data_IF_234556296503
#
_entry.id   IF_234556296503
#
_cell.length_a   1.000
_cell.length_b   1.000
_cell.length_c   1.000
_cell.angle_alpha   90.00
_cell.angle_beta   90.00
_cell.angle_gamma   90.00
#
_symmetry.space_group_name_H-M   'P 1'
#
loop_
_entity.id
_entity.type
_entity.pdbx_description
1 polymer ?
#
# COMPACT_ATOMS: atom_id res chain seq x y z
N UNK A 1 -60.20 -23.76 -19.32
CA UNK A 1 -58.67 -24.19 -19.12
C UNK A 1 -58.11 -23.12 -20.14
N UNK A 2 -56.98 -22.01 -19.40
CA UNK A 2 -56.44 -21.14 -20.97
C UNK A 2 -56.11 -21.79 -21.79
N UNK A 3 -55.67 -20.74 -22.83
CA UNK A 3 -55.30 -21.41 -24.02
C UNK A 3 -53.91 -21.50 -24.00
N UNK A 4 -53.37 -22.29 -24.62
CA UNK A 4 -51.88 -22.11 -24.81
C UNK A 4 -50.94 -21.31 -24.58
N UNK A 5 -51.25 -20.45 -25.82
CA UNK A 5 -51.47 -18.60 -25.99
C UNK A 5 -50.98 -18.01 -24.79
N UNK A 6 -51.79 -18.02 -23.72
CA UNK A 6 -52.45 -16.89 -22.47
C UNK A 6 -51.58 -17.40 -21.61
N UNK A 7 -51.25 -18.60 -21.71
CA UNK A 7 -50.06 -19.23 -20.91
C UNK A 7 -48.96 -18.69 -21.62
N UNK A 8 -48.24 -18.45 -22.56
CA UNK A 8 -47.27 -18.14 -22.84
C UNK A 8 -46.77 -16.17 -22.93
N UNK A 9 -48.10 -15.83 -22.82
CA UNK A 9 -48.16 -14.40 -22.71
C UNK A 9 -48.19 -14.11 -21.30
N UNK A 10 -48.72 -14.74 -20.45
CA UNK A 10 -48.58 -14.12 -19.03
C UNK A 10 -47.04 -14.67 -18.74
N UNK A 11 -46.39 -15.66 -18.89
CA UNK A 11 -44.91 -15.83 -19.07
C UNK A 11 -44.22 -14.52 -19.42
N UNK A 12 -44.15 -14.22 -20.27
CA UNK A 12 -43.82 -13.18 -21.09
C UNK A 12 -43.75 -11.50 -20.67
N UNK A 13 -45.01 -11.48 -20.10
CA UNK A 13 -45.03 -10.20 -19.29
C UNK A 13 -44.84 -10.08 -17.54
N UNK A 14 -44.43 -11.49 -16.88
CA UNK A 14 -44.14 -12.02 -15.82
C UNK A 14 -42.88 -11.46 -16.00
N UNK A 15 -41.90 -11.86 -16.82
CA UNK A 15 -40.18 -11.58 -17.49
C UNK A 15 -40.33 -10.44 -17.38
N UNK A 16 -41.48 -9.44 -18.35
CA UNK A 16 -41.07 -7.74 -18.23
C UNK A 16 -41.30 -7.36 -17.12
N UNK A 17 -41.90 -7.83 -16.35
CA UNK A 17 -42.48 -6.97 -15.30
C UNK A 17 -41.26 -7.29 -14.12
N UNK A 18 -40.53 -8.51 -13.72
CA UNK A 18 -39.94 -8.54 -13.52
C UNK A 18 -38.06 -8.25 -13.34
N UNK A 19 -38.30 -7.69 -15.12
CA UNK A 19 -36.81 -6.75 -15.36
C UNK A 19 -36.70 -5.24 -14.85
N UNK A 20 -38.57 -4.88 -14.88
CA UNK A 20 -38.86 -3.30 -14.75
C UNK A 20 -38.51 -3.48 -13.22
N UNK A 21 -38.80 -4.15 -12.45
CA UNK A 21 -38.61 -4.16 -10.61
C UNK A 21 -37.12 -3.93 -10.39
N UNK A 22 -36.30 -4.85 -11.38
CA UNK A 22 -35.16 -5.18 -10.91
C UNK A 22 -33.97 -3.74 -11.83
N UNK A 23 -34.85 -2.95 -12.77
CA UNK A 23 -34.39 -1.99 -13.41
C UNK A 23 -34.80 -0.63 -12.68
N UNK A 24 -35.81 -0.33 -11.66
CA UNK A 24 -35.86 0.77 -10.72
C UNK A 24 -34.80 0.36 -9.66
N UNK A 25 -34.89 -0.48 -9.06
CA UNK A 25 -34.20 -1.00 -7.69
C UNK A 25 -32.40 -0.06 -8.11
N UNK A 26 -32.36 -1.05 -9.37
CA UNK A 26 -30.84 -0.35 -9.77
C UNK A 26 -30.51 1.06 -9.74
N UNK A 27 -31.82 1.51 -10.32
CA UNK A 27 -31.64 3.22 -10.50
C UNK A 27 -31.94 3.53 -8.77
N UNK A 28 -32.61 2.96 -7.64
CA UNK A 28 -32.22 3.50 -6.42
C UNK A 28 -30.91 3.44 -6.04
N UNK A 29 -30.49 2.56 -6.19
CA UNK A 29 -28.91 1.85 -5.61
C UNK A 29 -28.07 3.14 -6.00
N UNK A 30 -28.19 3.05 -7.74
CA UNK A 30 -27.19 4.41 -8.44
C UNK A 30 -27.42 5.57 -7.87
N UNK A 31 -28.77 6.09 -7.78
CA UNK A 31 -29.08 7.61 -7.11
C UNK A 31 -28.12 8.20 -5.64
N UNK A 32 -28.10 6.27 -4.63
CA UNK A 32 -27.41 6.49 -3.60
C UNK A 32 -25.99 6.64 -3.85
N UNK A 33 -25.48 6.10 -5.16
CA UNK A 33 -24.01 6.59 -5.06
C UNK A 33 -23.69 7.52 -5.76
N UNK A 34 -24.88 8.17 -6.39
CA UNK A 34 -24.49 9.20 -7.23
C UNK A 34 -24.28 10.60 -5.63
N UNK A 35 -25.38 10.00 -4.52
CA UNK A 35 -25.66 11.08 -3.53
C UNK A 35 -24.09 11.05 -2.60
N UNK A 36 -23.60 9.91 -2.10
CA UNK A 36 -21.95 9.27 -1.76
C UNK A 36 -20.96 10.20 -2.34
N UNK A 37 -21.06 10.27 -3.96
CA UNK A 37 -20.00 10.74 -4.75
C UNK A 37 -20.35 12.44 -4.43
N UNK A 38 -21.57 12.97 -4.57
CA UNK A 38 -21.47 14.46 -4.55
C UNK A 38 -21.21 15.14 -2.87
N UNK A 39 -21.08 14.03 -1.82
CA UNK A 39 -20.58 14.45 -0.25
C UNK A 39 -18.96 14.56 -0.41
N UNK A 40 -18.45 13.35 -0.93
CA UNK A 40 -17.46 13.43 -1.20
C UNK A 40 -16.65 14.40 -2.01
N UNK A 41 -17.21 15.43 -3.03
CA UNK A 41 -16.59 15.70 -3.91
C UNK A 41 -16.96 16.97 -3.29
N UNK A 42 -17.89 17.42 -2.14
CA UNK A 42 -18.10 18.61 -1.67
C UNK A 42 -16.68 19.07 -0.03
N UNK A 43 -16.84 17.86 -0.19
CA UNK A 43 -15.91 17.94 1.21
C UNK A 43 -14.38 17.74 0.70
N UNK A 44 -13.96 17.53 -0.53
CA UNK A 44 -12.70 18.06 -1.42
C UNK A 44 -12.51 19.16 -1.75
N UNK A 45 -13.66 20.09 -2.12
CA UNK A 45 -13.46 21.38 -2.60
C UNK A 45 -13.87 22.42 -0.89
N UNK A 46 -14.21 21.85 0.32
CA UNK A 46 -14.37 22.40 1.22
C UNK A 46 -12.59 22.40 1.74
N UNK A 47 -12.01 21.48 1.77
CA UNK A 47 -10.53 21.07 2.48
C UNK A 47 -9.60 21.94 1.19
N UNK A 48 -10.02 21.83 -0.06
CA UNK A 48 -9.16 22.82 -0.71
C UNK A 48 -9.26 24.31 -0.60
N UNK A 49 -10.32 24.55 -0.43
CA UNK A 49 -10.54 25.93 0.16
C UNK A 49 -10.01 26.16 1.50
N UNK A 50 -9.75 25.57 2.85
CA UNK A 50 -9.78 25.74 3.95
C UNK A 50 -8.05 25.95 3.81
N UNK A 51 -7.23 25.01 2.71
CA UNK A 51 -5.91 24.70 2.11
C UNK A 51 -5.52 26.33 2.02
N UNK A 52 -6.43 26.37 0.90
CA UNK A 52 -5.71 28.12 0.24
C UNK A 52 -5.52 29.00 1.03
N UNK A 53 -7.02 29.37 2.13
CA UNK A 53 -7.00 30.16 3.21
C UNK A 53 -5.75 30.04 4.45
N UNK A 54 -5.39 29.09 4.24
CA UNK A 54 -4.47 28.68 5.64
C UNK A 54 -2.80 29.11 5.66
N UNK A 55 -2.60 30.32 6.33
CA UNK A 55 -1.39 30.82 6.73
C UNK A 55 -0.58 30.00 7.21
N UNK A 56 -0.53 28.84 7.75
CA UNK A 56 0.08 28.25 8.54
C UNK A 56 0.68 27.32 7.97
N UNK A 57 2.05 27.06 7.95
CA UNK A 57 2.85 25.85 7.20
C UNK A 57 2.79 24.70 7.97
N UNK A 58 2.41 24.64 9.28
CA UNK A 58 1.84 23.34 10.09
C UNK A 58 0.64 22.75 9.69
N UNK A 59 -0.56 23.83 10.14
CA UNK A 59 -1.45 23.65 9.71
C UNK A 59 -1.95 23.05 8.28
N UNK A 60 -1.05 23.48 7.53
CA UNK A 60 -1.10 23.24 5.57
C UNK A 60 -0.79 21.69 5.31
N UNK A 61 0.31 20.91 6.86
CA UNK A 61 0.55 20.02 6.43
C UNK A 61 -0.78 19.03 6.58
N UNK A 62 -1.36 19.59 7.84
CA UNK A 62 -2.20 18.38 8.12
C UNK A 62 -3.72 18.46 7.54
N UNK A 63 -3.56 19.47 6.70
CA UNK A 63 -4.84 19.97 5.67
C UNK A 63 -4.65 19.31 3.97
N UNK A 64 -3.34 18.58 4.12
CA UNK A 64 -2.69 18.38 3.08
C UNK A 64 -3.23 17.04 3.18
N UNK A 65 -2.66 16.26 4.18
CA UNK A 65 -2.93 15.23 4.41
C UNK A 65 -4.69 14.78 4.09
N UNK A 66 -5.39 15.13 5.22
CA UNK A 66 -7.00 15.15 4.93
C UNK A 66 -7.36 15.18 3.61
N UNK A 67 -6.87 16.25 2.62
CA UNK A 67 -7.00 16.61 1.00
C UNK A 67 -6.85 15.26 0.34
N UNK A 68 -5.75 14.47 0.50
CA UNK A 68 -5.34 13.18 0.27
C UNK A 68 -6.63 11.68 0.36
N UNK A 69 -6.77 11.90 1.73
CA UNK A 69 -7.60 11.12 2.33
C UNK A 69 -8.79 11.05 1.78
N UNK A 70 -9.53 12.49 1.52
CA UNK A 70 -10.89 13.01 0.92
C UNK A 70 -10.82 12.61 -0.72
N UNK A 71 -9.51 12.99 -1.90
CA UNK A 71 -9.35 12.42 -2.71
C UNK A 71 -9.57 11.21 -3.32
N UNK A 72 -8.80 10.00 -1.74
CA UNK A 72 -8.91 8.83 -2.08
C UNK A 72 -10.61 8.39 -2.42
N UNK A 73 -11.10 9.25 -1.06
CA UNK A 73 -12.63 8.50 -0.89
C UNK A 73 -13.12 9.04 -2.13
N UNK A 74 -13.37 9.97 -2.84
CA UNK A 74 -13.78 10.36 -4.07
C UNK A 74 -13.16 9.29 -4.43
N UNK A 75 -12.63 9.29 -4.92
CA UNK A 75 -11.75 7.75 -6.23
C UNK A 75 -12.49 6.67 -5.75
N UNK A 76 -12.90 5.91 -4.70
CA UNK A 76 -13.28 5.16 -4.76
C UNK A 76 -15.17 5.21 -4.90
N UNK A 77 -15.31 6.06 -5.05
CA UNK A 77 -16.48 6.86 -5.28
C UNK A 77 -16.92 6.60 -6.78
N UNK A 78 -16.27 7.26 -7.49
CA UNK A 78 -16.10 7.24 -8.98
C UNK A 78 -16.28 5.90 -9.36
N UNK A 79 -15.34 5.00 -8.85
CA UNK A 79 -14.97 3.76 -9.41
C UNK A 79 -16.79 3.07 -8.73
N UNK A 80 -17.14 3.06 -7.95
CA UNK A 80 -18.57 2.80 -7.26
C UNK A 80 -19.78 3.22 -8.20
N UNK A 81 -19.40 4.35 -8.55
CA UNK A 81 -20.57 5.33 -9.55
C UNK A 81 -20.49 4.55 -10.91
N UNK A 82 -19.21 4.61 -11.67
CA UNK A 82 -19.31 3.28 -13.20
C UNK A 82 -19.73 2.49 -12.84
N UNK A 83 -19.11 1.50 -12.12
CA UNK A 83 -19.57 0.25 -12.08
C UNK A 83 -21.19 0.32 -11.52
N UNK A 84 -21.79 0.88 -11.26
CA UNK A 84 -23.49 1.29 -10.75
C UNK A 84 -23.82 1.76 -12.10
N UNK A 85 -23.23 2.30 -12.86
CA UNK A 85 -24.00 3.03 -14.02
C UNK A 85 -23.80 1.86 -14.89
N UNK A 86 -22.66 0.79 -15.16
CA UNK A 86 -22.58 0.11 -16.17
C UNK A 86 -23.79 -1.14 -15.50
N UNK A 87 -24.13 -1.59 -14.23
CA UNK A 87 -25.08 -2.29 -14.09
C UNK A 87 -26.50 -1.74 -14.23
N UNK A 88 -26.71 -0.82 -13.85
CA UNK A 88 -27.85 -0.06 -14.46
C UNK A 88 -28.23 -0.61 -16.19
N UNK A 89 -27.25 0.53 -16.90
CA UNK A 89 -27.23 0.00 -18.28
C UNK A 89 -28.00 -1.58 -18.93
N UNK A 90 -26.96 -2.27 -18.32
CA UNK A 90 -27.19 -3.82 -18.55
C UNK A 90 -28.76 -4.41 -18.48
N UNK A 91 -28.95 -3.75 -16.93
CA UNK A 91 -30.69 -3.56 -16.33
C UNK A 91 -31.31 -3.22 -17.32
N UNK A 92 -30.98 -2.20 -18.15
CA UNK A 92 -32.07 -0.94 -19.11
C UNK A 92 -32.10 -2.19 -20.18
N UNK A 93 -31.12 -2.77 -20.96
CA UNK A 93 -30.83 -3.32 -22.44
C UNK A 93 -31.97 -4.65 -22.26
N UNK A 94 -31.71 -5.18 -20.92
CA UNK A 94 -32.61 -6.42 -20.72
C UNK A 94 -33.73 -5.94 -20.38
N UNK A 95 -34.84 -4.96 -19.85
CA UNK A 95 -35.33 -4.28 -19.75
C UNK A 95 -36.15 -4.32 -21.01
N UNK A 96 -35.63 -3.62 -21.97
CA UNK A 96 -36.17 -3.35 -23.22
C UNK A 96 -35.89 -4.27 -24.44
N UNK A 97 -34.96 -5.66 -24.18
CA UNK A 97 -35.22 -7.09 -24.69
C UNK A 97 -36.57 -7.52 -24.08
N UNK A 98 -36.76 -7.46 -23.15
CA UNK A 98 -38.08 -8.14 -22.62
C UNK A 98 -38.91 -7.43 -23.55
N UNK A 99 -39.36 -6.44 -23.38
CA UNK A 99 -40.60 -5.81 -23.70
C UNK A 99 -40.65 -6.26 -25.80
N UNK A 100 -39.33 -6.03 -25.86
CA UNK A 100 -39.47 -6.83 -27.75
C UNK A 100 -39.84 -7.50 -27.75
N UNK A 101 -39.65 -8.61 -26.80
CA UNK A 101 -40.20 -10.30 -26.96
C UNK A 101 -41.53 -10.34 -26.69
N UNK A 102 -42.20 -9.41 -26.02
CA UNK A 102 -43.64 -8.76 -25.58
C UNK A 102 -44.24 -8.66 -26.98
N UNK A 103 -43.60 -7.97 -27.15
CA UNK A 103 -44.10 -6.82 -28.43
C UNK A 103 -44.08 -7.89 -30.03
N UNK A 104 -43.18 -7.96 -30.26
CA UNK A 104 -42.72 -9.66 -31.41
C UNK A 104 -44.04 -10.68 -31.02
N UNK A 105 -44.42 -11.06 -29.68
CA UNK A 105 -45.61 -12.34 -30.19
C UNK A 105 -47.05 -11.60 -29.83
N UNK A 106 -46.93 -10.35 -29.48
CA UNK A 106 -48.26 -9.42 -29.47
C UNK A 106 -48.67 -9.58 -30.77
N UNK A 107 -47.75 -9.30 -32.08
CA UNK A 107 -47.81 -8.82 -33.35
C UNK A 107 -47.76 -10.23 -33.83
N UNK A 108 -47.31 -11.55 -33.32
CA UNK A 108 -47.94 -12.75 -33.90
C UNK A 108 -49.32 -13.33 -33.94
N UNK A 109 -49.28 -13.22 -32.69
CA UNK A 109 -50.91 -13.49 -32.54
C UNK A 109 -52.13 -12.46 -33.20
N UNK A 110 -51.79 -11.30 -34.10
CA UNK A 110 -52.41 -10.65 -34.41
C UNK A 110 -52.44 -10.86 -35.68
N UNK A 111 -51.50 -11.47 -35.97
CA UNK A 111 -51.35 -11.92 -37.93
C UNK A 111 -51.77 -13.05 -37.79
N UNK A 112 -52.52 -13.97 -36.89
CA UNK A 112 -53.42 -15.30 -37.49
C UNK A 112 -54.76 -14.75 -38.21
N UNK A 113 -54.69 -15.04 -39.40
CA UNK A 113 -55.48 -15.29 -40.47
C UNK A 113 -56.81 -14.58 -40.94
N UNK A 114 -56.79 -13.90 -41.99
CA UNK A 114 -57.86 -13.96 -43.13
C UNK A 114 -58.01 -15.79 -43.14
N UNK A 115 -58.74 -16.41 -42.96
CA UNK A 115 -58.99 -17.50 -43.94
C UNK A 115 -58.54 -17.38 -45.31
N UNK A 116 -57.41 -17.86 -46.16
CA UNK A 116 -57.93 -17.41 -47.35
C UNK A 116 -58.93 -18.69 -48.20
N UNK A 117 -60.04 -18.36 -49.08
CA UNK A 117 -61.10 -19.84 -49.13
C UNK A 117 -60.37 -20.77 -49.78
N UNK A 118 -61.06 -22.00 -49.71
CA UNK A 118 -60.02 -23.25 -49.67
C UNK A 118 -60.68 -23.52 -51.70
N UNK A 119 -59.62 -23.33 -52.18
CA UNK A 119 -59.74 -23.56 -53.66
C UNK A 119 -59.25 -24.99 -53.57
N UNK A 120 -59.93 -26.26 -54.16
CA UNK A 120 -59.56 -27.63 -54.24
C UNK A 120 -58.64 -27.68 -55.13
N UNK A 121 -57.57 -28.05 -54.84
CA UNK A 121 -55.81 -28.29 -55.28
C UNK A 121 -56.35 -29.47 -56.64
N UNK A 122 -55.56 -29.14 -57.66
CA UNK A 122 -55.89 -30.16 -59.12
C UNK A 122 -55.02 -31.12 -58.80
N UNK A 123 -55.04 -32.45 -59.41
CA UNK A 123 -54.73 -33.75 -59.26
C UNK A 123 -53.16 -33.34 -60.18
N UNK A 124 -52.10 -33.43 -59.27
CA UNK A 124 -50.92 -33.39 -60.22
C UNK A 124 -50.08 -32.60 -59.06
N UNK A 125 -50.48 -31.56 -57.74
CA UNK A 125 -49.60 -30.69 -56.83
C UNK A 125 -48.97 -31.23 -55.92
N UNK A 126 -48.62 -32.61 -56.08
CA UNK A 126 -47.87 -33.17 -54.80
C UNK A 126 -45.64 -32.50 -55.41
N UNK A 127 -45.44 -33.30 -56.67
CA UNK A 127 -44.57 -32.46 -56.87
C UNK A 127 -44.14 -31.10 -57.28
N UNK A 128 -45.34 -30.38 -57.39
CA UNK A 128 -45.11 -28.77 -57.14
C UNK A 128 -45.08 -28.61 -55.52
N UNK A 129 -45.44 -29.26 -54.95
CA UNK A 129 -45.57 -28.67 -53.16
C UNK A 129 -44.41 -28.92 -52.91
N UNK A 130 -43.83 -30.12 -53.18
CA UNK A 130 -42.44 -30.86 -52.54
C UNK A 130 -41.14 -29.66 -53.25
N UNK A 131 -41.42 -29.28 -54.19
CA UNK A 131 -40.46 -28.01 -55.15
C UNK A 131 -41.04 -26.66 -54.42
N UNK A 132 -42.14 -26.25 -53.82
CA UNK A 132 -42.44 -24.96 -53.07
C UNK A 132 -41.53 -25.28 -51.44
N UNK A 133 -41.61 -26.61 -50.73
CA UNK A 133 -41.53 -26.50 -49.34
C UNK A 133 -39.55 -27.16 -49.48
N UNK A 134 -39.03 -27.33 -50.57
CA UNK A 134 -37.40 -27.07 -50.81
C UNK A 134 -36.92 -26.36 -51.36
N UNK A 135 -38.01 -25.30 -51.46
CA UNK A 135 -37.43 -23.84 -51.74
C UNK A 135 -37.79 -22.89 -50.35
N UNK A 136 -38.61 -23.47 -49.35
CA UNK A 136 -39.00 -22.82 -48.37
C UNK A 136 -38.01 -23.00 -47.50
N UNK A 137 -37.02 -23.74 -47.51
CA UNK A 137 -36.23 -24.50 -46.27
C UNK A 137 -35.12 -23.88 -46.90
N UNK A 138 -34.75 -23.60 -48.12
CA UNK A 138 -33.53 -22.86 -48.98
C UNK A 138 -33.49 -21.57 -48.21
N UNK A 139 -34.28 -20.84 -48.60
CA UNK A 139 -34.85 -19.10 -48.02
C UNK A 139 -34.82 -19.20 -46.33
N UNK A 140 -34.86 -20.11 -45.60
CA UNK A 140 -35.07 -20.24 -44.10
C UNK A 140 -33.36 -20.35 -43.50
N UNK A 141 -32.75 -21.28 -44.53
CA UNK A 141 -31.64 -21.38 -44.39
C UNK A 141 -30.54 -20.05 -44.90
N UNK A 142 -30.61 -19.28 -45.87
CA UNK A 142 -29.66 -18.60 -46.46
C UNK A 142 -30.18 -17.21 -45.94
N UNK A 143 -31.64 -17.29 -44.72
CA UNK A 143 -31.98 -16.27 -44.00
C UNK A 143 -30.91 -16.23 -42.35
N UNK A 144 -31.06 -17.36 -42.51
CA UNK A 144 -30.50 -18.28 -40.96
C UNK A 144 -29.04 -17.76 -40.95
N UNK A 145 -28.36 -17.80 -42.32
CA UNK A 145 -27.21 -17.48 -42.53
C UNK A 145 -26.59 -15.87 -42.51
N UNK A 146 -27.58 -15.56 -43.09
CA UNK A 146 -27.55 -13.64 -43.02
C UNK A 146 -27.85 -13.07 -41.51
N UNK A 147 -28.55 -13.95 -40.42
CA UNK A 147 -28.75 -13.56 -39.13
C UNK A 147 -27.09 -13.78 -38.63
N UNK A 148 -27.11 -14.91 -38.90
CA UNK A 148 -25.23 -15.23 -38.31
C UNK A 148 -24.58 -14.07 -38.73
N UNK A 149 -24.11 -13.51 -39.96
CA UNK A 149 -23.34 -12.79 -40.38
C UNK A 149 -23.77 -11.85 -39.82
N UNK A 150 -24.81 -11.14 -39.88
CA UNK A 150 -25.01 -9.81 -39.12
C UNK A 150 -25.11 -9.79 -37.70
N UNK A 151 -24.93 -11.04 -37.16
CA UNK A 151 -24.30 -11.13 -35.49
C UNK A 151 -22.90 -11.09 -35.57
N UNK A 152 -22.01 -11.84 -36.56
CA UNK A 152 -20.88 -11.59 -36.73
C UNK A 152 -20.53 -10.50 -36.73
N UNK A 153 -20.62 -9.58 -37.62
CA UNK A 153 -20.16 -8.71 -37.75
C UNK A 153 -20.49 -7.46 -36.69
N UNK A 154 -21.62 -7.35 -35.88
CA UNK A 154 -21.67 -6.92 -35.04
C UNK A 154 -20.94 -7.16 -33.66
N UNK A 155 -20.32 -8.07 -33.44
CA UNK A 155 -19.78 -8.91 -32.50
C UNK A 155 -18.03 -8.27 -32.99
N UNK A 156 -17.36 -7.85 -34.08
CA UNK A 156 -16.55 -8.07 -34.36
C UNK A 156 -16.38 -6.21 -34.39
N UNK A 157 -17.46 -5.59 -34.56
CA UNK A 157 -17.45 -4.13 -34.49
C UNK A 157 -17.49 -3.67 -32.96
N UNK A 158 -18.19 -4.25 -31.84
CA UNK A 158 -17.84 -4.02 -30.68
C UNK A 158 -16.75 -4.64 -30.11
N UNK A 159 -15.78 -5.81 -30.72
CA UNK A 159 -14.45 -5.83 -30.02
C UNK A 159 -13.31 -5.28 -30.71
N UNK A 160 -13.71 -4.58 -31.97
CA UNK A 160 -12.40 -3.42 -32.88
C UNK A 160 -12.92 -2.18 -31.43
N UNK A 161 -14.28 -1.38 -31.13
CA UNK A 161 -14.51 -0.22 -30.27
C UNK A 161 -14.06 -0.76 -28.81
N UNK A 162 -13.82 -1.79 -28.76
CA UNK A 162 -13.00 -2.45 -27.41
C UNK A 162 -11.76 -2.22 -27.69
N UNK A 163 -11.20 -2.79 -28.34
CA UNK A 163 -9.59 -2.73 -28.60
C UNK A 163 -9.07 -0.58 -28.59
N UNK A 164 -10.20 -0.24 -29.49
CA UNK A 164 -9.69 1.22 -30.01
C UNK A 164 -9.38 1.87 -28.70
N UNK A 165 -10.52 1.58 -27.49
CA UNK A 165 -10.53 2.51 -26.40
C UNK A 165 -9.55 2.02 -25.58
N UNK A 166 -9.00 0.67 -25.46
CA UNK A 166 -7.94 0.00 -24.86
C UNK A 166 -6.59 0.67 -24.99
N UNK A 167 -6.22 0.64 -26.30
CA UNK A 167 -5.30 1.94 -27.11
C UNK A 167 -5.09 2.87 -27.30
N UNK A 168 -6.62 4.05 -26.53
CA UNK A 168 -6.67 5.03 -26.72
C UNK A 168 -6.17 5.19 -24.74
N UNK A 169 -6.49 4.35 -23.99
CA UNK A 169 -6.17 4.74 -22.53
C UNK A 169 -4.43 4.37 -22.08
N UNK A 170 -4.07 3.43 -23.29
CA UNK A 170 -2.97 2.95 -23.02
C UNK A 170 -2.00 4.48 -24.04
N UNK A 171 -2.25 4.94 -25.02
CA UNK A 171 -1.82 6.29 -25.26
C UNK A 171 -1.52 7.47 -24.30
N UNK A 172 -3.02 7.62 -23.60
CA UNK A 172 -3.33 8.49 -22.58
C UNK A 172 -2.13 8.43 -21.25
N UNK A 173 -1.86 7.03 -20.77
CA UNK A 173 -1.50 6.48 -19.99
C UNK A 173 0.51 6.74 -20.22
N UNK A 174 0.78 6.31 -21.26
CA UNK A 174 1.92 6.87 -22.10
C UNK A 174 2.28 8.53 -21.78
N UNK A 175 1.07 9.12 -22.24
CA UNK A 175 1.41 10.75 -22.08
C UNK A 175 1.17 11.45 -20.44
N UNK A 176 0.94 10.79 -19.23
CA UNK A 176 0.69 10.96 -18.47
C UNK A 176 2.55 10.39 -17.66
N UNK A 177 2.27 9.71 -18.38
CA UNK A 177 3.60 8.78 -17.98
C UNK A 177 4.81 9.85 -18.07
N UNK A 178 5.30 10.32 -19.51
CA UNK A 178 5.88 11.21 -19.48
C UNK A 178 6.30 12.60 -19.50
N UNK A 179 4.91 13.26 -18.84
CA UNK A 179 4.41 14.15 -17.83
C UNK A 179 5.22 14.67 -16.77
N UNK A 180 4.56 13.26 -15.84
CA UNK A 180 5.32 13.02 -15.13
C UNK A 180 6.81 12.94 -14.93
N UNK A 181 6.99 12.35 -15.92
CA UNK A 181 8.65 12.29 -15.64
C UNK A 181 9.25 13.52 -15.71
N UNK A 182 8.92 14.81 -16.77
CA UNK A 182 8.87 16.35 -17.09
C UNK A 182 9.03 16.52 -15.87
N UNK A 183 8.13 16.68 -14.98
CA UNK A 183 7.87 17.25 -13.81
C UNK A 183 8.95 16.97 -12.69
N UNK A 184 9.18 15.41 -12.59
CA UNK A 184 10.20 14.93 -11.88
C UNK A 184 11.20 15.53 -12.48
N UNK A 185 12.14 15.54 -13.78
CA UNK A 185 12.96 16.43 -14.40
C UNK A 185 13.39 17.98 -14.05
N UNK A 186 12.06 18.77 -13.94
CA UNK A 186 12.22 19.89 -13.77
C UNK A 186 12.21 20.07 -12.25
N UNK A 187 11.47 19.07 -11.33
CA UNK A 187 11.65 19.32 -9.98
C UNK A 187 12.86 18.95 -9.43
N UNK A 188 13.89 18.16 -10.13
CA UNK A 188 15.29 17.71 -9.81
C UNK A 188 16.14 19.10 -10.23
N UNK A 189 15.72 19.68 -11.37
CA UNK A 189 16.26 20.98 -11.82
C UNK A 189 16.37 22.00 -11.13
N UNK A 190 15.21 22.30 -10.37
CA UNK A 190 14.79 23.47 -9.66
C UNK A 190 15.31 23.46 -8.06
N UNK A 191 15.08 22.10 -7.92
CA UNK A 191 16.50 21.70 -6.22
C UNK A 191 18.00 21.58 -6.31
N UNK A 192 17.96 21.36 -7.56
CA UNK A 192 19.81 22.01 -7.97
C UNK A 192 20.26 23.38 -7.75
N UNK A 193 19.28 23.94 -8.88
CA UNK A 193 19.15 25.52 -8.45
C UNK A 193 18.86 26.10 -7.52
N UNK A 194 18.22 25.44 -6.59
CA UNK A 194 18.13 26.03 -5.23
C UNK A 194 18.98 25.55 -4.22
N UNK A 195 19.70 24.39 -4.41
CA UNK A 195 21.10 24.46 -3.61
C UNK A 195 22.05 24.93 -4.21
N UNK A 196 22.15 25.32 -5.41
CA UNK A 196 23.39 26.00 -5.92
C UNK A 196 23.13 27.98 -5.36
N UNK A 197 21.73 28.02 -5.20
CA UNK A 197 21.80 29.33 -4.49
C UNK A 197 21.83 29.51 -3.39
N UNK A 198 21.61 28.41 -2.60
CA UNK A 198 22.63 28.08 -0.80
C UNK A 198 23.64 28.22 -1.07
N UNK A 199 24.33 27.67 -1.77
CA UNK A 199 25.92 27.38 -1.39
C UNK A 199 26.71 28.92 -1.48
N UNK A 200 26.33 29.60 -2.37
CA UNK A 200 26.72 30.88 -3.22
C UNK A 200 26.64 31.75 -1.26
N UNK A 201 26.02 31.90 -0.53
CA UNK A 201 26.27 32.76 0.49
C UNK A 201 27.69 32.34 1.44
N UNK A 202 27.52 30.44 1.33
CA UNK A 202 28.83 29.83 2.31
C UNK A 202 29.79 29.63 1.76
N UNK A 203 29.74 30.40 0.51
CA UNK A 203 31.22 30.33 -0.40
C UNK A 203 32.15 31.48 0.20
N UNK A 204 31.39 32.99 0.27
CA UNK A 204 31.48 33.92 0.51
C UNK A 204 31.98 34.59 2.40
N UNK A 205 31.06 33.78 3.03
CA UNK A 205 31.14 33.51 4.64
C UNK A 205 32.31 32.68 4.41
N UNK A 206 33.01 31.99 3.97
CA UNK A 206 33.92 31.16 4.16
C UNK A 206 35.49 31.85 3.73
N UNK A 207 34.84 32.63 2.73
CA UNK A 207 36.04 33.33 2.31
C UNK A 207 36.73 34.53 2.94
N UNK A 208 35.71 35.17 3.64
CA UNK A 208 36.06 36.51 5.03
C UNK A 208 36.13 35.88 5.49
N UNK A 209 35.80 34.53 6.57
CA UNK A 209 36.61 34.02 7.78
C UNK A 209 38.19 33.62 7.52
N UNK A 210 38.12 32.98 6.17
CA UNK A 210 39.50 32.89 5.92
C UNK A 210 40.59 34.03 5.94
N UNK A 211 39.95 34.95 5.43
CA UNK A 211 40.78 36.54 5.36
C UNK A 211 40.71 37.28 6.95
N UNK A 212 39.53 36.82 7.36
CA UNK A 212 39.93 36.79 9.27
C UNK A 212 41.26 36.68 9.79
N UNK A 213 40.91 35.41 9.31
CA UNK A 213 42.47 34.24 9.85
C UNK A 213 43.63 34.75 9.67
N UNK A 214 43.85 35.10 8.60
CA UNK A 214 45.07 35.14 7.71
C UNK A 214 45.56 36.91 8.08
N UNK A 215 44.31 37.58 8.83
CA UNK A 215 44.55 39.25 8.96
C UNK A 215 45.07 38.73 10.44
N UNK A 216 44.70 38.11 11.31
CA UNK A 216 44.45 37.64 12.70
C UNK A 216 45.97 37.29 13.22
N UNK A 217 46.30 36.27 11.76
CA UNK A 217 48.09 36.06 11.69
C UNK A 217 48.99 36.76 11.64
N UNK A 218 48.65 37.67 10.47
CA UNK A 218 49.41 38.94 10.35
C UNK A 218 49.87 39.86 11.61
N UNK A 219 48.53 40.13 12.34
CA UNK A 219 49.11 40.63 13.68
C UNK A 219 49.48 39.93 14.14
N UNK A 220 49.37 38.72 14.82
CA UNK A 220 50.49 38.09 15.43
C UNK A 220 51.68 38.43 15.35
N UNK A 221 51.70 38.06 13.77
CA UNK A 221 53.46 37.99 13.39
C UNK A 221 54.18 39.38 13.44
N UNK A 222 53.26 40.60 13.15
CA UNK A 222 53.72 41.89 14.07
C UNK A 222 54.14 42.36 15.12
N UNK A 223 53.27 41.34 15.97
CA UNK A 223 53.45 41.77 17.64
C UNK A 223 54.38 40.76 17.54
N UNK A 224 55.00 40.07 17.38
CA UNK A 224 55.93 39.15 17.61
C UNK A 224 57.55 39.83 17.29
N UNK A 225 57.22 40.41 15.90
CA UNK A 225 58.51 41.30 16.13
C UNK A 225 58.77 42.56 16.86
N UNK A 226 57.72 42.59 17.03
CA UNK A 226 57.65 44.13 18.15
C UNK A 226 57.91 43.51 19.46
N UNK A 227 57.88 42.88 19.54
CA UNK A 227 58.23 42.18 20.72
C UNK A 227 59.56 41.93 20.86
N UNK A 228 59.99 41.38 19.86
CA UNK A 228 61.54 40.94 19.52
C UNK A 228 62.30 42.17 19.56
N UNK A 229 62.07 43.39 18.67
CA UNK A 229 62.45 44.59 18.93
C UNK A 229 62.87 45.25 20.44
N UNK A 230 61.60 45.27 20.91
CA UNK A 230 61.36 45.75 22.32
C UNK A 230 62.70 45.07 23.63
N UNK A 231 62.52 43.17 23.50
CA UNK A 231 63.73 42.34 23.92
C UNK A 231 65.26 42.75 23.57
N UNK A 232 65.45 43.31 22.38
CA UNK A 232 66.90 44.09 21.53
C UNK A 232 67.11 45.47 22.43
N UNK A 233 66.29 46.10 22.58
CA UNK A 233 66.41 47.04 23.03
C UNK A 233 66.55 47.04 24.34
N UNK A 234 65.86 46.24 25.15
CA UNK A 234 65.80 46.23 26.77
C UNK A 234 67.55 45.44 27.13
N UNK A 235 68.23 44.38 25.86
CA UNK A 235 69.43 43.56 25.99
C UNK A 235 70.67 45.08 25.67
N UNK A 236 70.19 46.10 25.41
CA UNK A 236 70.92 47.02 24.85
C UNK A 236 71.19 48.46 26.04
N UNK A 237 70.13 48.38 26.73
CA UNK A 237 69.76 48.73 28.26
C UNK A 237 70.61 48.40 29.21
N UNK A 238 70.58 47.21 29.09
CA UNK A 238 71.46 46.33 30.51
C UNK A 238 72.41 46.21 30.26
N UNK A 239 73.20 45.68 29.03
CA UNK A 239 74.52 46.24 28.56
C UNK A 239 75.13 47.23 28.85
N UNK A 240 74.53 49.04 29.41
CA UNK A 240 74.99 49.70 29.68
C UNK A 240 74.94 50.22 30.75
N UNK A 241 74.57 49.27 31.61
CA UNK A 241 74.54 49.17 33.00
C UNK A 241 75.61 49.17 33.48
N UNK A 242 76.88 50.03 34.51
CA UNK A 242 77.99 49.85 34.74
C UNK A 242 77.93 49.27 35.82
N UNK A 243 79.11 48.23 35.90
CA UNK A 243 79.45 46.78 36.59
C UNK A 243 79.48 47.32 38.45
N UNK A 244 78.39 47.14 38.89
CA UNK A 244 78.79 47.62 40.51
C UNK A 244 77.89 46.79 41.85
N UNK A 245 77.35 45.12 40.79
CA UNK A 245 76.71 44.33 42.01
C UNK A 245 76.09 43.03 41.35
N UNK A 246 77.65 42.60 41.42
CA UNK A 246 77.45 40.79 41.28
C UNK A 246 78.41 40.13 41.77
N UNK A 247 79.65 40.84 42.94
CA UNK A 247 80.45 39.99 43.87
C UNK A 247 79.74 39.48 44.96
N UNK A 248 79.27 38.28 44.53
CA UNK A 248 78.93 37.27 45.82
C UNK A 248 77.92 35.58 45.92
N UNK A 249 78.56 34.38 45.53
CA UNK A 249 77.83 33.35 45.62
C UNK A 249 78.18 32.99 44.60
N UNK A 250 79.71 32.06 44.26
CA UNK A 250 80.39 30.85 44.31
C UNK A 250 79.41 29.82 44.87
N UNK A 251 78.92 28.68 44.54
CA UNK A 251 79.48 27.41 44.73
C UNK A 251 78.38 26.16 43.83
N UNK A 252 79.33 25.14 42.67
CA UNK A 252 79.40 23.66 42.51
C UNK A 252 77.91 23.25 42.02
N UNK A 253 77.88 22.87 41.17
CA UNK A 253 78.60 21.25 40.42
C UNK A 253 78.20 21.29 38.86
N UNK A 254 78.85 21.07 38.20
CA UNK A 254 79.30 19.34 37.76
C UNK A 254 78.14 18.77 36.86
N UNK A 255 78.47 19.01 35.46
CA UNK A 255 78.19 17.72 35.06
C UNK A 255 78.16 18.38 32.86
N UNK A 256 79.18 17.33 32.62
CA UNK A 256 79.57 16.61 31.00
C UNK A 256 78.80 17.18 29.51
N UNK A 257 79.62 17.20 28.62
CA UNK A 257 78.72 17.89 27.50
C UNK A 257 78.93 16.35 26.55
N UNK A 258 77.75 16.88 25.51
CA UNK A 258 77.22 15.79 24.48
C UNK A 258 77.04 16.63 23.20
N UNK A 259 78.42 15.90 22.23
CA UNK A 259 78.61 16.19 20.73
C UNK A 259 77.74 16.21 20.34
N UNK A 260 77.62 16.91 18.67
CA UNK A 260 77.14 16.99 18.11
C UNK A 260 77.29 16.23 16.74
N UNK A 261 77.00 14.98 16.18
CA UNK A 261 77.38 14.11 15.46
C UNK A 261 77.58 15.13 13.61
N UNK A 262 78.68 14.61 12.99
CA UNK A 262 79.27 15.28 11.97
C UNK A 262 78.73 14.75 10.66
N UNK A 263 77.39 15.54 10.10
CA UNK A 263 77.43 15.31 8.58
C UNK A 263 78.59 13.97 7.88
N UNK A 264 77.43 12.93 6.96
CA UNK A 264 78.39 12.59 5.92
C UNK A 264 78.03 13.25 4.56
N UNK A 265 79.71 13.66 4.18
CA UNK A 265 79.40 14.37 3.05
C UNK A 265 79.20 13.43 1.58
N UNK A 266 78.58 15.16 0.78
CA UNK A 266 78.23 14.79 -0.66
C UNK A 266 79.16 14.51 -1.29
N UNK A 267 79.34 13.08 -1.51
CA UNK A 267 79.97 13.28 -3.01
C UNK A 267 79.60 12.24 -4.51
N UNK A 268 79.18 12.30 -5.09
CA UNK A 268 78.93 11.24 -6.70
C UNK A 268 77.79 11.18 -6.97
N UNK A 269 76.66 11.41 -7.18
CA UNK A 269 76.04 11.37 -8.54
C UNK A 269 74.88 12.11 -9.35
N UNK A 270 76.00 13.12 -9.56
CA UNK A 270 75.49 13.82 -11.39
C UNK A 270 75.49 13.11 -12.45
N UNK A 271 74.57 12.35 -12.48
CA UNK A 271 74.59 11.24 -13.66
C UNK A 271 73.74 10.12 -13.94
N UNK A 272 72.43 10.46 -13.29
CA UNK A 272 71.38 9.26 -13.51
C UNK A 272 69.90 10.31 -13.08
N UNK A 273 69.65 11.18 -13.02
CA UNK A 273 68.23 12.14 -12.63
C UNK A 273 67.47 11.76 -13.75
N UNK A 274 67.93 11.71 -14.93
CA UNK A 274 67.10 11.59 -16.10
C UNK A 274 66.46 10.74 -16.47
N UNK A 275 67.21 9.34 -15.95
CA UNK A 275 66.75 7.93 -16.40
C UNK A 275 65.81 7.68 -14.88
N UNK A 276 65.92 7.99 -13.98
CA UNK A 276 65.40 8.17 -12.47
C UNK A 276 63.72 8.38 -12.40
N UNK A 277 63.68 9.79 -13.41
CA UNK A 277 62.18 10.48 -13.67
C UNK A 277 61.85 9.76 -14.63
N UNK A 278 62.29 8.81 -15.85
CA UNK A 278 61.53 8.38 -16.74
C UNK A 278 60.74 7.18 -16.29
N UNK A 279 61.00 6.29 -15.52
CA UNK A 279 60.50 5.43 -14.76
C UNK A 279 59.41 5.63 -13.80
N UNK A 280 59.80 6.35 -13.38
CA UNK A 280 58.56 7.02 -12.23
C UNK A 280 57.41 7.65 -13.18
N UNK A 281 57.30 8.10 -14.54
CA UNK A 281 56.20 8.92 -14.98
C UNK A 281 55.53 7.73 -15.71
N UNK A 282 56.13 6.32 -16.17
CA UNK A 282 55.71 5.17 -16.44
C UNK A 282 54.69 4.42 -15.61
N UNK A 283 55.48 4.50 -14.29
CA UNK A 283 54.83 3.87 -13.05
C UNK A 283 53.38 4.23 -12.26
N UNK A 284 53.23 6.15 -12.89
CA UNK A 284 52.76 6.90 -12.16
C UNK A 284 51.35 6.56 -13.42
N UNK A 285 51.50 6.62 -14.55
CA UNK A 285 50.69 6.30 -15.84
C UNK A 285 49.85 5.20 -15.34
N UNK A 286 51.04 4.27 -15.38
CA UNK A 286 49.80 2.95 -15.04
C UNK A 286 48.94 2.31 -13.78
N UNK A 287 49.64 3.40 -12.43
CA UNK A 287 48.59 3.48 -11.76
C UNK A 287 47.40 4.24 -11.66
N UNK A 288 47.99 5.38 -12.33
CA UNK A 288 46.41 6.07 -12.63
C UNK A 288 45.72 5.42 -13.65
N UNK A 289 45.71 4.75 -14.69
CA UNK A 289 44.81 3.72 -15.25
C UNK A 289 44.38 2.76 -14.77
N UNK A 290 44.92 1.96 -13.72
CA UNK A 290 44.37 1.20 -12.70
C UNK A 290 43.75 2.03 -11.76
N UNK A 291 43.88 3.14 -11.04
CA UNK A 291 42.79 3.65 -10.68
C UNK A 291 41.88 4.07 -11.17
N UNK A 292 41.48 4.63 -12.17
CA UNK A 292 40.67 4.86 -13.47
C UNK A 292 39.89 3.25 -13.61
N UNK A 293 40.34 2.23 -13.54
CA UNK A 293 39.84 1.06 -14.23
C UNK A 293 39.19 0.60 -12.84
N UNK A 294 39.31 0.66 -11.48
CA UNK A 294 38.81 0.23 -10.52
C UNK A 294 37.70 1.51 -10.50
N UNK A 295 37.94 3.00 -10.74
CA UNK A 295 36.88 3.63 -10.88
C UNK A 295 35.86 2.99 -11.53
N UNK A 296 36.39 2.84 -12.92
CA UNK A 296 34.80 2.19 -13.60
C UNK A 296 33.95 0.63 -13.23
N UNK A 297 34.81 -0.02 -12.79
CA UNK A 297 34.40 -1.00 -12.02
C UNK A 297 33.37 -0.66 -11.08
N UNK A 298 34.03 0.25 -10.17
CA UNK A 298 32.68 1.08 -9.15
C UNK A 298 31.75 1.12 -9.51
N UNK A 299 31.56 2.34 -10.63
CA UNK A 299 30.66 2.64 -11.45
C UNK A 299 29.53 1.63 -11.65
N UNK A 300 30.00 1.17 -12.21
CA UNK A 300 29.54 -0.28 -13.05
C UNK A 300 28.72 -1.28 -11.55
N UNK A 301 29.10 -1.19 -10.82
CA UNK A 301 28.88 -2.20 -9.44
C UNK A 301 27.83 -1.69 -8.69
N UNK A 302 27.99 -0.35 -8.63
CA UNK A 302 26.84 0.63 -8.35
C UNK A 302 25.55 0.46 -9.24
N UNK A 303 25.79 0.88 -10.45
CA UNK A 303 24.44 0.70 -11.57
C UNK A 303 24.32 -0.57 -11.64
N UNK A 304 25.08 -1.93 -11.46
CA UNK A 304 24.29 -2.72 -11.64
C UNK A 304 23.18 -3.28 -10.16
N UNK A 305 23.94 -2.59 -8.86
CA UNK A 305 22.73 -2.74 -7.81
C UNK A 305 21.99 -2.29 -8.00
N UNK A 306 21.59 -0.62 -8.45
CA UNK A 306 20.64 0.19 -8.79
C UNK A 306 19.55 -0.81 -9.32
N UNK A 307 20.36 -1.44 -10.52
CA UNK A 307 19.33 -2.67 -11.31
C UNK A 307 18.18 -3.38 -11.02
N UNK A 308 19.34 -4.18 -9.94
CA UNK A 308 19.28 -5.21 -9.42
C UNK A 308 17.23 -5.00 -7.90
N UNK A 309 18.40 -3.68 -7.71
CA UNK A 309 17.34 -3.05 -6.67
C UNK A 309 15.81 -2.45 -7.30
N UNK A 310 15.71 -1.96 -8.35
CA UNK A 310 14.87 -1.85 -8.82
C UNK A 310 13.91 -2.94 -9.48
N UNK A 311 14.79 -3.80 -9.81
CA UNK A 311 13.58 -5.17 -10.43
C UNK A 311 13.29 -6.00 -9.18
N UNK A 312 13.65 -6.24 -7.60
CA UNK A 312 13.52 -6.77 -6.63
C UNK A 312 11.70 -5.57 -6.44
N UNK A 313 12.08 -4.21 -6.07
CA UNK A 313 11.21 -3.73 -6.08
C UNK A 313 10.04 -3.92 -6.90
N UNK A 314 9.84 -3.73 -8.34
CA UNK A 314 8.84 -4.05 -9.16
C UNK A 314 8.26 -5.36 -8.91
N UNK A 315 9.37 -6.48 -8.47
CA UNK A 315 8.68 -7.62 -8.36
C UNK A 315 7.85 -7.75 -7.38
N UNK A 316 8.06 -7.06 -6.14
CA UNK A 316 7.68 -6.36 -4.81
C UNK A 316 6.36 -5.51 -5.19
N UNK A 317 6.18 -4.84 -6.14
CA UNK A 317 5.04 -4.08 -6.49
C UNK A 317 4.00 -4.90 -6.55
N UNK A 318 4.54 -5.92 -7.90
CA UNK A 318 3.77 -6.97 -9.15
C UNK A 318 2.71 -7.76 -7.42
N UNK A 319 3.79 -8.56 -6.52
CA UNK A 319 3.29 -9.36 -5.93
C UNK A 319 1.97 -8.84 -4.94
N UNK A 320 2.40 -7.52 -4.16
CA UNK A 320 1.71 -7.00 -3.66
C UNK A 320 -0.20 -6.32 -4.04
N UNK A 321 -0.02 -6.23 -5.67
CA UNK A 321 -0.76 -5.88 -6.97
C UNK A 321 -1.60 -7.47 -6.63
N UNK A 322 -0.93 -8.87 -7.25
CA UNK A 322 -1.66 -9.61 -6.98
C UNK A 322 -2.47 -10.09 -5.49
N UNK A 323 -2.02 -9.65 -4.39
CA UNK A 323 -2.69 -10.25 -2.90
C UNK A 323 -3.59 -9.22 -2.72
N UNK A 324 -3.61 -8.06 -3.81
CA UNK A 324 -5.25 -7.15 -3.63
C UNK A 324 -5.90 -7.33 -3.98
N UNK A 325 -5.85 -8.20 -5.10
CA UNK A 325 -6.47 -8.80 -6.06
C UNK A 325 -7.05 -9.98 -5.59
N UNK A 326 -6.83 -10.84 -5.69
CA UNK A 326 -7.02 -11.91 -4.29
C UNK A 326 -7.86 -10.89 -3.66
N UNK A 327 -7.52 -10.64 -2.14
CA UNK A 327 -8.49 -9.89 -1.57
C UNK A 327 -9.77 -9.47 -1.85
N UNK A 328 -9.67 -8.52 -3.05
CA UNK A 328 -10.89 -8.28 -3.80
C UNK A 328 -11.72 -9.12 -4.33
N UNK A 329 -11.38 -10.24 -4.60
CA UNK A 329 -12.08 -11.39 -5.21
C UNK A 329 -12.92 -12.40 -4.52
N UNK A 330 -11.89 -12.32 -3.05
CA UNK A 330 -12.48 -12.64 -1.84
C UNK A 330 -13.57 -11.82 -0.95
N UNK A 331 -13.73 -10.82 -0.98
CA UNK A 331 -14.48 -10.10 -0.65
C UNK A 331 -16.02 -9.81 -1.49
N UNK A 332 -15.60 -9.85 -3.25
CA UNK A 332 -16.88 -10.01 -3.53
C UNK A 332 -17.46 -11.47 -2.98
N UNK A 333 -17.14 -12.52 -3.11
CA UNK A 333 -17.32 -13.79 -3.60
C UNK A 333 -18.12 -13.79 -1.91
N UNK A 334 -17.97 -13.48 -0.88
CA UNK A 334 -18.32 -12.72 0.41
C UNK A 334 -19.40 -12.21 0.63
N UNK A 335 -19.75 -10.85 0.08
CA UNK A 335 -20.87 -10.19 -0.98
C UNK A 335 -21.62 -11.25 -1.30
N UNK A 336 -21.71 -12.33 -2.10
CA UNK A 336 -22.70 -13.06 -2.50
C UNK A 336 -22.54 -13.58 -1.69
N UNK A 337 -22.23 -14.28 -0.88
CA UNK A 337 -22.64 -15.15 0.20
C UNK A 337 -23.70 -14.35 1.17
N UNK A 338 -23.30 -13.46 1.39
CA UNK A 338 -24.07 -12.63 2.47
C UNK A 338 -25.65 -11.96 1.87
N UNK A 339 -25.86 -11.98 0.75
CA UNK A 339 -26.71 -11.35 -0.09
C UNK A 339 -27.84 -12.94 0.04
N UNK A 340 -27.50 -13.83 0.26
CA UNK A 340 -28.58 -14.61 0.52
C UNK A 340 -29.17 -14.75 1.90
N UNK A 341 -29.96 -13.86 2.23
CA UNK A 341 -30.86 -13.31 3.27
C UNK A 341 -30.98 -14.53 4.08
N UNK A 342 -30.96 -15.07 5.48
CA UNK A 342 -31.09 -15.71 6.10
C UNK A 342 -32.34 -15.93 6.45
N UNK A 343 -33.50 -16.33 6.67
CA UNK A 343 -35.03 -16.38 7.00
C UNK A 343 -34.99 -15.48 8.42
N UNK A 344 -36.35 -15.22 8.58
CA UNK A 344 -36.38 -14.45 9.62
C UNK A 344 -36.41 -15.16 10.93
N UNK A 345 -35.63 -14.85 11.40
CA UNK A 345 -35.52 -15.18 13.34
C UNK A 345 -36.82 -14.52 13.71
N UNK A 346 -36.97 -15.53 15.08
CA UNK A 346 -38.26 -15.59 15.47
C UNK A 346 -37.66 -14.88 17.05
N UNK A 347 -39.04 -13.62 17.43
CA UNK A 347 -38.94 -12.49 18.59
C UNK A 347 -38.06 -13.58 19.81
N UNK A 348 -37.30 -12.67 20.45
CA UNK A 348 -36.47 -12.39 21.47
C UNK A 348 -36.95 -13.24 23.03
N UNK A 349 -36.23 -14.42 22.66
CA UNK A 349 -36.09 -15.27 24.37
C UNK A 349 -35.26 -14.77 25.29
N UNK A 350 -35.80 -14.39 26.61
CA UNK A 350 -34.98 -14.27 27.44
C UNK A 350 -33.63 -14.59 27.87
N UNK A 351 -32.82 -13.70 28.24
CA UNK A 351 -31.47 -14.51 28.31
C UNK A 351 -30.89 -15.69 29.32
N UNK A 352 -31.28 -16.59 28.88
CA UNK A 352 -30.93 -17.83 30.02
C UNK A 352 -29.70 -17.39 31.08
N UNK A 353 -30.24 -17.41 32.31
CA UNK A 353 -29.14 -17.36 33.50
C UNK A 353 -28.31 -18.53 33.78
N UNK A 354 -28.12 -19.40 32.39
CA UNK A 354 -27.03 -20.96 32.55
C UNK A 354 -26.02 -20.51 32.47
N UNK A 355 -25.44 -19.59 31.54
CA UNK A 355 -24.27 -19.23 31.02
C UNK A 355 -23.11 -19.39 32.13
N UNK A 356 -23.28 -18.61 33.22
CA UNK A 356 -22.26 -18.18 34.28
C UNK A 356 -21.80 -19.52 35.17
N UNK A 357 -22.80 -20.93 35.12
CA UNK A 357 -22.19 -21.66 36.01
C UNK A 357 -21.45 -22.65 35.03
N UNK A 358 -21.53 -22.77 33.87
CA UNK A 358 -20.78 -22.88 32.31
C UNK A 358 -19.32 -22.54 32.64
N UNK A 359 -19.41 -21.13 32.43
CA UNK A 359 -17.60 -20.44 32.66
C UNK A 359 -17.34 -20.86 34.16
N UNK A 360 -17.93 -20.99 35.50
CA UNK A 360 -16.95 -21.58 36.83
C UNK A 360 -16.69 -23.03 36.10
N UNK A 361 -17.60 -23.99 35.66
CA UNK A 361 -16.71 -25.40 35.67
C UNK A 361 -16.06 -25.12 34.57
N UNK A 362 -16.16 -24.67 33.75
CA UNK A 362 -14.92 -24.40 32.90
C UNK A 362 -13.74 -24.07 33.60
N UNK A 363 -13.48 -22.44 34.44
CA UNK A 363 -12.78 -22.35 34.95
C UNK A 363 -11.90 -22.93 36.62
N UNK A 364 -12.42 -24.07 36.68
CA UNK A 364 -11.91 -25.33 37.32
C UNK A 364 -11.53 -26.15 36.84
N UNK A 365 -11.51 -26.76 35.63
CA UNK A 365 -11.26 -27.41 34.70
C UNK A 365 -9.92 -27.07 34.19
N UNK A 366 -10.02 -25.55 34.04
CA UNK A 366 -8.61 -24.91 33.52
C UNK A 366 -7.40 -24.34 34.66
N UNK A 367 -8.39 -24.33 36.21
CA UNK A 367 -7.46 -24.41 37.29
C UNK A 367 -6.76 -26.11 37.64
N UNK A 368 -7.38 -27.38 37.10
CA UNK A 368 -6.95 -28.20 37.21
C UNK A 368 -6.06 -29.09 36.47
N UNK A 369 -5.97 -27.73 34.93
CA UNK A 369 -4.82 -28.26 33.60
C UNK A 369 -4.03 -27.09 34.34
N UNK A 370 -3.64 -26.09 34.99
CA UNK A 370 -2.70 -25.64 35.37
C UNK A 370 -2.07 -26.10 36.36
N UNK A 371 -2.03 -26.62 37.13
CA UNK A 371 -1.87 -27.53 38.37
C UNK A 371 -0.18 -28.54 37.94
N UNK A 372 -0.43 -28.74 36.41
CA UNK A 372 0.74 -29.64 35.81
C UNK A 372 0.86 -29.31 34.17
N UNK A 373 1.52 -28.31 33.75
CA UNK A 373 1.73 -27.86 32.49
C UNK A 373 2.29 -28.96 31.95
N UNK A 374 3.30 -29.41 32.15
CA UNK A 374 3.77 -30.64 31.61
C UNK A 374 3.35 -32.41 31.20
N UNK A 375 2.07 -32.46 31.82
CA UNK A 375 0.72 -33.16 31.40
C UNK A 375 0.20 -32.87 30.89
N UNK A 376 0.04 -31.40 30.25
CA UNK A 376 -0.99 -30.71 29.77
C UNK A 376 -1.40 -31.37 27.92
N UNK A 377 -1.99 -32.14 27.67
CA UNK A 377 -2.66 -32.35 26.14
C UNK A 377 -3.29 -31.53 25.53
N UNK A 378 -4.16 -31.10 26.32
CA UNK A 378 -5.45 -30.36 25.82
C UNK A 378 -5.63 -28.75 26.54
N UNK A 379 -5.55 -27.91 25.78
CA UNK A 379 -5.61 -26.47 26.23
C UNK A 379 -7.25 -26.23 26.59
N UNK A 380 -7.38 -25.42 28.01
CA UNK A 380 -8.35 -25.22 28.30
C UNK A 380 -9.15 -24.03 27.79
N UNK A 381 -9.65 -24.25 26.85
CA UNK A 381 -10.33 -23.59 25.79
C UNK A 381 -11.63 -22.95 26.11
N UNK A 382 -12.57 -21.81 26.64
CA UNK A 382 -13.56 -21.14 27.11
C UNK A 382 -14.85 -21.59 26.22
N UNK A 383 -16.04 -22.00 26.86
CA UNK A 383 -16.89 -22.64 25.95
C UNK A 383 -17.59 -21.58 25.29
N UNK A 384 -17.34 -22.46 23.78
CA UNK A 384 -18.40 -21.32 23.18
C UNK A 384 -19.43 -20.98 22.99
N UNK A 385 -19.91 -19.57 23.54
CA UNK A 385 -21.04 -18.92 23.47
C UNK A 385 -22.54 -19.67 22.59
N UNK A 386 -23.31 -20.16 23.03
CA UNK A 386 -24.74 -20.30 21.96
C UNK A 386 -24.96 -18.86 21.14
N UNK A 387 -24.75 -17.46 21.57
CA UNK A 387 -25.12 -16.31 20.84
C UNK A 387 -23.89 -16.17 20.63
N UNK A 388 -23.40 -16.20 19.35
CA UNK A 388 -21.98 -15.46 19.07
C UNK A 388 -22.27 -13.80 18.52
N UNK A 389 -20.82 -13.13 19.09
CA UNK A 389 -20.67 -12.08 19.31
C UNK A 389 -21.18 -11.46 17.88
N UNK A 390 -21.84 -10.55 17.38
CA UNK A 390 -21.85 -10.23 15.91
C UNK A 390 -21.21 -8.74 16.01
N UNK A 391 -20.36 -7.75 16.50
CA UNK A 391 -19.54 -6.84 16.62
C UNK A 391 -19.04 -7.51 15.10
N UNK A 392 -18.62 -6.64 14.14
CA UNK A 392 -18.36 -6.33 12.97
C UNK A 392 -16.58 -6.93 12.34
N UNK A 393 -16.05 -6.11 13.79
CA UNK A 393 -14.68 -6.25 13.90
C UNK A 393 -14.13 -7.79 14.50
N UNK A 394 -15.31 -8.78 15.23
CA UNK A 394 -14.97 -9.78 15.99
C UNK A 394 -15.26 -10.88 14.87
N UNK A 395 -16.05 -10.72 14.16
CA UNK A 395 -16.35 -11.77 12.92
C UNK A 395 -15.44 -11.93 11.77
N UNK A 396 -15.29 -10.52 11.26
CA UNK A 396 -14.15 -10.81 10.75
C UNK A 396 -12.52 -11.33 11.16
N UNK A 397 -11.92 -11.38 12.10
CA UNK A 397 -10.95 -11.13 12.99
C UNK A 397 -11.53 -12.79 13.68
N UNK A 398 -12.36 -13.57 13.70
CA UNK A 398 -12.08 -15.26 14.34
C UNK A 398 -11.94 -16.43 13.71
N UNK A 399 -11.74 -15.95 12.29
CA UNK A 399 -11.05 -17.19 11.72
C UNK A 399 -9.90 -17.32 11.50
N UNK A 400 -8.88 -16.01 11.86
CA UNK A 400 -7.20 -15.88 12.53
C UNK A 400 -7.06 -16.29 13.38
N UNK A 401 -7.94 -16.25 14.33
CA UNK A 401 -7.58 -16.31 15.87
C UNK A 401 -6.47 -17.55 16.16
N UNK A 402 -5.97 -17.98 17.27
CA UNK A 402 -5.40 -19.04 17.42
C UNK A 402 -6.84 -19.91 18.47
N UNK A 403 -7.67 -19.18 19.40
CA UNK A 403 -8.89 -19.98 19.89
C UNK A 403 -10.17 -19.56 19.02
N UNK A 404 -10.20 -19.50 18.19
CA UNK A 404 -11.49 -19.28 17.21
C UNK A 404 -12.67 -18.16 17.75
N UNK A 405 -12.35 -17.94 19.38
CA UNK A 405 -13.23 -16.75 19.89
C UNK A 405 -12.79 -15.82 19.83
N UNK A 406 -14.00 -14.60 19.89
CA UNK A 406 -13.72 -13.24 20.04
C UNK A 406 -13.51 -12.59 21.23
N UNK A 407 -12.65 -11.44 21.56
CA UNK A 407 -12.23 -10.92 22.51
C UNK A 407 -13.70 -10.75 23.57
N UNK A 408 -14.56 -10.17 23.18
CA UNK A 408 -15.42 -9.93 23.77
C UNK A 408 -15.79 -11.57 24.80
N UNK A 409 -16.39 -12.58 24.02
CA UNK A 409 -16.62 -13.97 24.90
C UNK A 409 -15.76 -14.11 25.55
N UNK A 410 -14.30 -14.10 24.77
CA UNK A 410 -13.46 -14.13 26.14
C UNK A 410 -13.42 -13.37 27.54
N UNK A 411 -13.49 -12.37 27.64
CA UNK A 411 -13.86 -11.12 28.89
C UNK A 411 -15.26 -11.92 29.10
N UNK A 412 -16.26 -12.23 28.77
CA UNK A 412 -16.95 -12.57 29.47
C UNK A 412 -17.14 -13.40 30.43
N UNK A 413 -16.51 -14.93 29.64
CA UNK A 413 -15.98 -16.03 30.42
C UNK A 413 -15.41 -15.17 31.11
N UNK A 414 -14.14 -15.06 31.18
CA UNK A 414 -13.55 -14.09 32.68
C UNK A 414 -14.03 -13.34 33.27
N UNK A 415 -15.49 -12.70 32.87
CA UNK A 415 -15.97 -11.85 34.24
C UNK A 415 -16.86 -12.76 35.23
N UNK A 416 -17.46 -13.55 34.44
CA UNK A 416 -18.28 -14.74 34.66
C UNK A 416 -17.91 -15.71 36.08
N UNK A 417 -16.19 -15.60 36.02
CA UNK A 417 -15.40 -16.70 37.23
C UNK A 417 -15.44 -15.54 38.72
N UNK A 418 -15.71 -14.35 38.18
CA UNK A 418 -15.14 -13.44 39.57
C UNK A 418 -14.18 -13.37 40.61
N UNK A 419 -13.32 -14.25 39.90
CA UNK A 419 -11.66 -14.07 40.28
C UNK A 419 -10.83 -12.64 40.15
N UNK A 420 -10.12 -12.24 40.84
CA UNK A 420 -9.26 -11.23 40.60
C UNK A 420 -8.25 -10.79 39.48
N UNK A 421 -8.49 -9.95 38.56
CA UNK A 421 -8.02 -9.93 37.15
C UNK A 421 -6.12 -10.03 37.17
N UNK A 422 -5.60 -9.56 38.75
CA UNK A 422 -4.11 -9.94 38.57
C UNK A 422 -3.98 -11.04 38.85
N UNK A 423 -4.60 -12.22 39.27
CA UNK A 423 -4.59 -13.81 39.21
C UNK A 423 -4.67 -14.47 38.07
N UNK A 424 -5.70 -13.69 37.43
CA UNK A 424 -5.95 -14.39 35.34
C UNK A 424 -4.40 -14.20 35.00
N UNK A 425 -4.00 -12.96 34.69
CA UNK A 425 -3.26 -12.67 34.42
C UNK A 425 -2.35 -13.43 34.24
N UNK A 426 -1.74 -13.56 36.07
CA UNK A 426 -0.29 -14.48 35.98
C UNK A 426 -0.82 -16.08 35.49
N UNK A 427 -2.59 -16.54 35.59
CA UNK A 427 -2.88 -18.07 35.18
C UNK A 427 -2.11 -17.92 33.67
N UNK A 428 -2.64 -17.00 32.80
CA UNK A 428 -2.66 -16.90 31.61
C UNK A 428 -1.58 -16.57 30.45
N UNK A 429 -0.03 -15.95 31.60
CA UNK A 429 1.20 -15.84 30.83
C UNK A 429 1.41 -16.55 29.85
N UNK A 430 1.86 -16.70 28.35
CA UNK A 430 2.39 -17.58 27.97
C UNK A 430 3.58 -18.56 28.31
N UNK A 431 4.64 -17.62 28.87
CA UNK A 431 5.73 -18.19 29.35
C UNK A 431 5.32 -19.62 30.66
N UNK A 432 4.65 -19.58 30.93
CA UNK A 432 3.98 -20.43 31.72
C UNK A 432 3.54 -22.34 30.79
N UNK A 433 3.03 -22.06 29.42
CA UNK A 433 3.39 -22.85 28.69
C UNK A 433 4.53 -23.64 27.56
N UNK A 434 5.32 -22.92 28.34
CA UNK A 434 6.64 -22.78 27.18
C UNK A 434 7.02 -24.45 27.82
N UNK A 435 6.81 -25.00 29.33
CA UNK A 435 7.06 -26.50 29.79
C UNK A 435 6.12 -27.35 29.06
N UNK A 436 4.82 -27.06 28.31
CA UNK A 436 4.39 -28.00 28.06
C UNK A 436 4.80 -28.71 26.99
N UNK A 437 4.45 -30.21 26.43
CA UNK A 437 4.88 -30.83 25.15
C UNK A 437 5.20 -30.16 24.20
N UNK A 438 6.80 -30.27 23.17
CA UNK A 438 6.83 -29.43 22.21
C UNK A 438 6.39 -29.98 21.44
N UNK A 439 5.52 -30.72 20.75
CA UNK A 439 4.02 -30.42 19.74
C UNK A 439 3.31 -30.04 20.20
N UNK A 440 2.56 -29.24 21.14
CA UNK A 440 1.52 -28.28 21.18
C UNK A 440 1.89 -27.21 22.10
N UNK A 441 3.60 -27.01 22.88
CA UNK A 441 3.86 -25.88 23.00
C UNK A 441 3.62 -24.63 22.11
N UNK A 442 3.86 -24.38 21.03
CA UNK A 442 3.81 -23.02 20.34
C UNK A 442 2.16 -22.94 19.85
N UNK A 443 1.08 -24.30 20.27
CA UNK A 443 -0.33 -23.60 19.64
C UNK A 443 -0.50 -22.58 21.28
N UNK A 444 -0.48 -23.73 22.13
CA UNK A 444 -1.17 -23.37 23.59
C UNK A 444 -0.28 -22.05 24.07
N UNK A 445 0.95 -21.39 23.70
CA UNK A 445 1.46 -20.00 23.67
C UNK A 445 0.94 -19.53 22.78
N UNK A 446 0.76 -19.83 21.60
CA UNK A 446 -0.43 -18.83 20.92
C UNK A 446 -2.02 -18.49 21.48
N UNK A 447 -2.54 -20.05 21.97
CA UNK A 447 -3.91 -19.73 22.63
C UNK A 447 -4.12 -18.48 23.79
N UNK A 448 -2.82 -18.97 24.96
CA UNK A 448 -2.84 -18.02 25.89
C UNK A 448 -2.00 -16.57 25.98
N UNK A 449 -1.18 -16.02 24.64
CA UNK A 449 -1.49 -14.61 24.69
C UNK A 449 -2.36 -14.44 24.22
N UNK A 450 -3.61 -14.91 23.32
CA UNK A 450 -4.97 -14.15 23.02
C UNK A 450 -5.96 -14.14 24.39
N UNK A 451 -5.50 -14.57 25.17
CA UNK A 451 -6.47 -14.67 26.41
C UNK A 451 -5.57 -13.93 27.33
N UNK A 452 -4.53 -13.72 27.32
CA UNK A 452 -3.63 -13.21 27.94
C UNK A 452 -3.79 -11.14 27.80
N UNK A 453 -3.89 -11.35 26.67
CA UNK A 453 -4.15 -10.01 25.67
C UNK A 453 -5.26 -9.50 26.13
N UNK A 454 -6.53 -9.85 26.66
CA UNK A 454 -7.47 -9.69 26.89
C UNK A 454 -7.88 -9.43 28.49
N UNK A 455 -6.88 -10.25 28.91
CA UNK A 455 -7.14 -10.23 30.29
C UNK A 455 -5.81 -8.86 30.86
N UNK A 456 -5.13 -8.94 30.61
CA UNK A 456 -4.40 -7.15 30.72
C UNK A 456 -5.09 -6.50 30.06
N UNK A 457 -5.72 -6.21 29.34
CA UNK A 457 -6.96 -5.08 29.18
C UNK A 457 -7.80 -5.16 30.36
N UNK A 458 -8.53 -6.02 30.44
CA UNK A 458 -9.41 -6.10 31.51
C UNK A 458 -8.90 -5.43 32.73
N UNK A 459 -7.42 -6.05 33.36
CA UNK A 459 -6.84 -5.36 34.21
C UNK A 459 -6.36 -3.76 34.44
N UNK A 460 -5.73 -3.50 33.36
CA UNK A 460 -5.74 -1.66 32.89
C UNK A 460 -7.21 -1.16 32.81
N UNK A 461 -8.33 -1.61 32.57
CA UNK A 461 -9.34 -1.10 32.77
C UNK A 461 -9.92 -1.15 34.43
N UNK A 462 -9.68 -1.60 35.65
CA UNK A 462 -9.79 -2.12 36.33
C UNK A 462 -9.21 -0.87 37.29
N UNK A 463 -7.77 -0.60 36.84
CA UNK A 463 -6.48 0.21 37.20
C UNK A 463 -7.01 1.76 36.98
N UNK A 464 -7.59 1.72 36.04
CA UNK A 464 -7.89 2.80 35.14
C UNK A 464 -9.25 3.98 36.07
N UNK A 465 -9.80 3.21 36.76
CA UNK A 465 -10.56 3.92 37.55
C UNK A 465 -10.38 4.09 39.12
#
# INVERSE_FOLDING_TARGET
>A
MPSPGDKEFARRETILKQAEAKARNLSDEYNAVVSRYRVCAEAVLEIKHRLNNTKSSVASIAITIDLKRAEARQEIAINALMKKQEEHAAAEADRFSAKLHLDEYVKSMNQKSVPKPKQQPPPGSEQQQHQQETKAVNKEAEMKQRIQETRKRAEEEVRARAKERSDQREAEAKREWAQRKKEQEDGTKRRSRNQSAKREPDFARMQEAWEKVEEAKARQRSRTREAQREAEAARLQNVQQPAEEQTRSRTRERSTPKAPEPSPLRENRARSEDNVRFLSEEQYAQKKKEAERLQKERIQADEEARFRSRDRAAQQEADAARIQEKRRQAAEEAKKRSAQKPPPVPPHRERPQQDDEIYKAWRQDAEEAFKDYTAMEVFPTPPFPDTICNKPECLLGRSSRALKICPCDIEKAIKATGRPMKEERKCWHPDKFSTCKEEVREAFQAKAKEVFQVVVKMYEAEKGQ
#
